data_IF_937670515973
#
_entry.id   IF_937670515973
#
_cell.length_a   1.000
_cell.length_b   1.000
_cell.length_c   1.000
_cell.angle_alpha   90.00
_cell.angle_beta   90.00
_cell.angle_gamma   90.00
#
_symmetry.space_group_name_H-M   'P 1'
#
loop_
_entity.id
_entity.type
_entity.pdbx_description
1 polymer ?
#
# COMPACT_ATOMS: atom_id res chain seq x y z
N UNK A 1 -23.23 -23.42 -10.03
CA UNK A 1 -23.14 -23.08 -8.42
C UNK A 1 -23.37 -21.40 -8.17
N UNK A 2 -24.18 -20.53 -8.18
CA UNK A 2 -24.71 -19.36 -8.82
C UNK A 2 -23.96 -18.77 -7.34
N UNK A 3 -22.53 -18.15 -7.39
CA UNK A 3 -21.99 -17.28 -6.27
C UNK A 3 -22.91 -15.93 -6.07
N UNK A 4 -23.07 -15.80 -4.95
CA UNK A 4 -24.16 -14.80 -4.47
C UNK A 4 -23.11 -13.27 -4.58
N UNK A 5 -23.64 -12.42 -5.69
CA UNK A 5 -22.99 -11.17 -5.94
C UNK A 5 -22.76 -10.51 -4.30
N UNK A 6 -21.34 -10.05 -4.07
CA UNK A 6 -21.55 -9.08 -2.98
C UNK A 6 -22.38 -7.78 -3.03
N UNK A 7 -22.68 -7.07 -1.95
CA UNK A 7 -23.37 -6.30 -2.14
C UNK A 7 -22.03 -4.77 -2.31
N UNK A 8 -22.13 -4.36 -3.39
CA UNK A 8 -21.48 -2.64 -3.63
C UNK A 8 -21.33 -1.87 -2.43
N UNK A 9 -22.00 -2.13 -1.61
CA UNK A 9 -21.81 -1.15 0.13
C UNK A 9 -22.33 -1.95 1.36
N UNK A 10 -21.62 -1.83 2.11
CA UNK A 10 -21.77 -2.76 3.12
C UNK A 10 -22.15 -1.39 4.35
N UNK A 11 -23.66 -1.53 4.94
CA UNK A 11 -23.93 -0.58 6.34
C UNK A 11 -23.81 -1.70 7.26
N UNK A 12 -23.09 -0.92 8.24
CA UNK A 12 -23.01 -2.15 9.36
C UNK A 12 -22.74 -0.57 10.58
N UNK A 13 -23.38 -1.38 12.06
CA UNK A 13 -23.25 -0.42 13.18
C UNK A 13 -22.25 -1.37 14.16
N UNK A 14 -20.95 -0.09 14.15
CA UNK A 14 -19.94 -0.62 15.30
C UNK A 14 -20.23 0.10 16.80
N UNK A 15 -19.25 -0.83 17.41
CA UNK A 15 -19.32 -0.22 18.73
C UNK A 15 -17.71 0.50 18.70
N UNK A 16 -17.58 1.76 18.77
CA UNK A 16 -16.21 2.66 19.01
C UNK A 16 -16.05 2.83 20.60
N UNK A 17 -15.00 2.92 20.87
CA UNK A 17 -14.58 3.62 22.03
C UNK A 17 -14.87 5.47 22.15
N UNK A 18 -15.79 6.11 23.06
CA UNK A 18 -15.84 7.30 22.54
C UNK A 18 -14.36 7.84 22.66
N UNK A 19 -13.87 7.77 23.82
CA UNK A 19 -12.35 8.84 23.52
C UNK A 19 -11.31 8.38 22.28
N UNK A 20 -11.39 7.24 21.49
CA UNK A 20 -11.36 6.86 19.92
C UNK A 20 -11.13 8.00 18.95
N UNK A 21 -13.08 7.43 19.34
CA UNK A 21 -13.54 9.01 18.24
C UNK A 21 -13.40 10.31 18.24
N UNK A 22 -13.20 10.72 19.16
CA UNK A 22 -12.77 11.96 19.77
C UNK A 22 -12.01 12.28 19.32
N UNK A 23 -10.26 11.40 19.31
CA UNK A 23 -9.26 11.75 19.13
C UNK A 23 -8.86 11.54 17.81
N UNK A 24 -9.95 11.23 16.95
CA UNK A 24 -9.58 10.71 15.51
C UNK A 24 -10.43 11.93 15.34
N UNK A 25 -11.59 12.57 15.83
CA UNK A 25 -11.84 13.89 15.21
C UNK A 25 -11.02 15.00 15.38
N UNK A 26 -10.34 15.02 16.71
CA UNK A 26 -9.40 15.85 16.63
C UNK A 26 -8.26 16.05 16.14
N UNK A 27 -7.61 15.07 15.47
CA UNK A 27 -6.37 14.54 14.17
C UNK A 27 -6.76 14.77 13.29
N UNK A 28 -8.89 14.90 12.71
CA UNK A 28 -8.88 15.04 11.27
C UNK A 28 -9.00 16.74 11.18
N UNK A 29 -8.75 16.70 9.28
CA UNK A 29 -9.19 17.88 9.19
C UNK A 29 -10.77 18.37 9.20
N UNK A 30 -10.73 19.68 9.17
CA UNK A 30 -12.06 20.37 9.02
C UNK A 30 -13.06 19.61 8.50
N UNK A 31 -12.94 19.43 7.01
CA UNK A 31 -13.72 18.68 6.57
C UNK A 31 -14.40 17.25 6.77
N UNK A 32 -13.99 16.83 7.75
CA UNK A 32 -13.86 15.42 7.79
C UNK A 32 -14.44 15.03 9.57
N UNK A 33 -14.54 16.64 10.48
CA UNK A 33 -15.03 16.14 11.83
C UNK A 33 -16.37 15.81 12.01
N UNK A 34 -17.23 16.71 11.28
CA UNK A 34 -18.86 16.16 11.37
C UNK A 34 -19.64 15.31 10.66
N UNK A 35 -18.77 14.83 9.58
CA UNK A 35 -18.81 13.42 8.77
C UNK A 35 -18.51 12.00 9.47
N UNK A 36 -18.28 11.15 10.28
CA UNK A 36 -18.11 10.23 11.14
C UNK A 36 -17.60 8.74 9.77
N UNK A 37 -18.78 8.89 8.93
CA UNK A 37 -18.83 8.26 7.75
C UNK A 37 -17.76 7.90 6.90
N UNK A 38 -17.58 9.19 6.58
CA UNK A 38 -16.68 9.82 5.56
C UNK A 38 -15.52 9.53 6.42
N UNK A 39 -14.93 10.17 7.15
CA UNK A 39 -13.88 9.86 8.29
C UNK A 39 -13.34 8.17 8.25
N UNK A 40 -14.14 7.76 9.05
CA UNK A 40 -13.89 5.79 8.79
C UNK A 40 -13.85 5.43 7.40
N UNK A 41 -14.56 5.87 6.10
CA UNK A 41 -14.37 5.64 5.26
C UNK A 41 -12.43 5.95 5.08
N UNK A 42 -12.35 7.42 4.70
CA UNK A 42 -10.67 7.66 4.36
C UNK A 42 -9.83 6.39 5.32
N UNK A 43 -10.02 6.20 6.76
CA UNK A 43 -9.11 5.85 7.44
C UNK A 43 -9.07 4.37 7.35
N UNK A 44 -10.33 3.86 6.62
CA UNK A 44 -10.04 2.02 6.02
C UNK A 44 -9.19 2.24 4.90
N UNK A 45 -9.63 3.11 4.05
CA UNK A 45 -8.64 3.36 2.62
C UNK A 45 -7.44 3.65 2.65
N UNK A 46 -6.85 4.28 3.75
CA UNK A 46 -5.33 5.03 4.27
C UNK A 46 -4.88 3.23 5.03
N UNK A 47 -5.19 2.20 5.54
CA UNK A 47 -5.27 1.33 6.89
C UNK A 47 -4.85 0.76 5.99
N UNK A 48 -5.73 0.22 4.41
CA UNK A 48 -5.62 -0.51 3.50
C UNK A 48 -4.44 -0.52 2.51
N UNK A 49 -4.10 1.07 2.21
CA UNK A 49 -3.00 1.50 1.02
C UNK A 49 -1.76 0.96 2.13
N UNK A 50 -1.88 1.29 3.31
CA UNK A 50 -0.37 0.93 4.24
C UNK A 50 -0.05 -0.21 4.44
N UNK A 51 -1.19 -1.16 4.83
CA UNK A 51 -1.09 -2.79 4.51
C UNK A 51 -0.63 -3.23 3.49
N UNK A 52 -1.18 -2.74 2.21
CA UNK A 52 -0.50 -3.25 1.02
C UNK A 52 0.61 -2.45 0.64
N UNK A 53 1.07 -1.37 0.40
CA UNK A 53 2.39 -0.91 0.50
C UNK A 53 3.48 -2.31 1.48
N UNK A 54 3.29 -2.05 2.75
CA UNK A 54 4.27 -3.05 3.83
C UNK A 54 4.28 -4.48 2.81
N UNK A 55 3.10 -5.07 3.06
CA UNK A 55 3.08 -6.27 2.20
C UNK A 55 3.84 -6.40 1.13
N UNK A 56 4.33 -5.18 0.11
CA UNK A 56 4.57 -5.31 -1.18
C UNK A 56 6.17 -4.86 -0.74
N UNK A 57 6.81 -4.39 0.03
CA UNK A 57 7.83 -4.23 0.76
C UNK A 57 7.97 -5.56 0.92
N UNK A 58 7.72 -6.01 2.10
CA UNK A 58 8.15 -7.38 2.54
C UNK A 58 8.28 -8.70 1.53
N UNK A 59 7.25 -8.37 0.17
CA UNK A 59 7.57 -8.93 -0.81
C UNK A 59 8.49 -9.09 -1.64
N UNK A 60 9.27 -7.48 -1.77
CA UNK A 60 10.22 -7.41 -2.43
C UNK A 60 11.73 -7.70 -1.73
N UNK A 61 11.69 -7.35 -0.30
CA UNK A 61 12.82 -7.70 -0.09
C UNK A 61 13.20 -9.22 0.47
N UNK A 62 12.02 -10.03 0.15
CA UNK A 62 12.47 -11.17 0.10
C UNK A 62 12.61 -12.11 -0.95
N UNK A 63 12.12 -10.96 -2.08
CA UNK A 63 12.82 -11.40 -3.75
C UNK A 63 14.01 -10.90 -3.87
N UNK A 64 14.69 -9.88 -3.28
CA UNK A 64 15.61 -9.67 -3.43
C UNK A 64 17.11 -9.79 -2.75
N UNK A 65 16.29 -10.76 -1.50
CA UNK A 65 17.17 -11.88 -0.90
C UNK A 65 16.97 -12.92 -0.99
N UNK A 66 16.51 -13.30 -2.09
CA UNK A 66 16.56 -14.60 -2.97
C UNK A 66 17.71 -14.95 -3.56
N UNK A 67 18.91 -15.84 -3.30
CA UNK A 67 20.45 -16.16 -3.99
C UNK A 67 19.85 -16.37 -5.24
N UNK A 68 18.65 -17.00 -5.89
CA UNK A 68 18.77 -17.53 -7.26
C UNK A 68 18.42 -15.70 -8.33
N UNK A 69 17.40 -15.73 -7.74
CA UNK A 69 17.28 -14.41 -8.26
C UNK A 69 18.59 -13.49 -8.38
N UNK A 70 19.24 -12.87 -6.97
CA UNK A 70 20.66 -12.38 -7.12
C UNK A 70 21.71 -12.98 -8.40
N UNK A 71 21.40 -14.21 -8.48
CA UNK A 71 22.52 -14.90 -9.49
C UNK A 71 22.23 -14.36 -11.11
N UNK A 72 20.69 -14.45 -11.27
CA UNK A 72 20.40 -13.77 -12.46
C UNK A 72 20.33 -12.48 -12.60
N UNK A 73 20.13 -11.72 -11.88
CA UNK A 73 20.37 -10.60 -11.63
C UNK A 73 21.94 -9.98 -12.04
N UNK A 74 22.53 -10.37 -11.35
CA UNK A 74 23.94 -10.27 -11.33
C UNK A 74 24.38 -10.79 -13.15
N UNK A 75 24.39 -11.70 -13.65
CA UNK A 75 24.42 -12.24 -15.21
C UNK A 75 23.74 -11.61 -16.02
N UNK A 76 22.07 -10.90 -15.85
CA UNK A 76 21.69 -9.97 -16.64
C UNK A 76 22.89 -8.65 -16.54
N UNK A 77 23.03 -7.87 -15.07
CA UNK A 77 23.98 -6.52 -15.17
C UNK A 77 25.25 -7.14 -15.79
N UNK A 78 25.26 -8.20 -16.11
CA UNK A 78 26.93 -8.33 -16.72
C UNK A 78 27.01 -8.18 -18.13
N UNK A 79 26.01 -8.58 -18.57
CA UNK A 79 25.55 -8.69 -20.08
C UNK A 79 25.23 -7.57 -20.67
N UNK A 80 24.66 -6.69 -19.80
CA UNK A 80 24.30 -5.38 -20.14
C UNK A 80 24.84 -4.02 -19.52
N UNK A 81 26.59 -4.91 -19.16
CA UNK A 81 27.41 -3.82 -18.57
C UNK A 81 27.46 -2.47 -19.72
N UNK A 82 28.19 -3.12 -20.98
CA UNK A 82 28.40 -1.92 -21.69
C UNK A 82 27.14 -0.82 -22.35
N UNK A 83 25.82 -1.53 -21.94
CA UNK A 83 24.82 -0.34 -22.11
C UNK A 83 24.45 0.61 -21.06
N UNK A 84 24.93 0.35 -20.28
CA UNK A 84 25.18 1.33 -18.84
C UNK A 84 25.26 2.88 -18.94
N UNK A 85 26.58 2.92 -20.07
CA UNK A 85 26.68 3.92 -20.50
C UNK A 85 26.25 4.70 -21.80
N UNK A 86 25.33 4.08 -22.00
CA UNK A 86 25.02 4.24 -23.46
C UNK A 86 24.53 5.70 -23.54
N UNK A 87 24.30 6.58 -24.68
CA UNK A 87 24.30 8.29 -24.36
C UNK A 87 24.74 8.68 -23.01
N UNK A 88 25.34 8.67 -22.40
CA UNK A 88 26.34 9.53 -21.26
C UNK A 88 27.68 10.16 -22.34
N UNK A 89 27.20 10.78 -22.97
CA UNK A 89 28.74 11.79 -24.13
C UNK A 89 29.64 12.41 -22.52
N UNK A 90 30.49 11.92 -23.02
CA UNK A 90 31.76 12.46 -22.11
C UNK A 90 31.94 13.96 -22.68
N UNK A 91 31.08 14.79 -21.88
CA UNK A 91 31.73 16.30 -22.92
C UNK A 91 32.28 16.51 -21.16
#
# INVERSE_FOLDING_TARGET
>A
MRGKAHPKTVRRSVALARQLVDEAKAAAPPELRDNLNRLVTVALQEFAAKRKQQAFEEAMAQMAADPAIQAECGSIAKEFATAETDGLKND
#
